data_IF_589042964366
#
_entry.id   IF_589042964366
#
_cell.length_a   1.000
_cell.length_b   1.000
_cell.length_c   1.000
_cell.angle_alpha   90.00
_cell.angle_beta   90.00
_cell.angle_gamma   90.00
#
_symmetry.space_group_name_H-M   'P 1'
#
loop_
_entity.id
_entity.type
_entity.pdbx_description
1 polymer ?
#
# COMPACT_ATOMS: atom_id res chain seq x y z
N UNK A 1 30.03 -74.40 105.72
CA UNK A 1 31.05 -74.55 105.48
C UNK A 1 31.80 -73.84 104.55
N UNK A 2 33.21 -72.91 104.81
CA UNK A 2 34.10 -73.00 104.51
C UNK A 2 34.25 -73.10 103.26
N UNK A 3 35.41 -72.37 102.34
CA UNK A 3 36.52 -71.43 102.47
C UNK A 3 36.57 -70.80 101.27
N UNK A 4 37.17 -69.30 101.33
CA UNK A 4 37.40 -68.25 102.44
C UNK A 4 37.22 -66.79 101.97
N UNK A 5 36.83 -65.85 101.52
CA UNK A 5 38.16 -64.97 103.00
C UNK A 5 39.47 -64.19 102.02
N UNK A 6 39.24 -62.66 102.31
CA UNK A 6 40.42 -61.64 101.92
C UNK A 6 40.12 -61.20 100.06
N UNK A 7 41.03 -60.36 100.35
CA UNK A 7 41.55 -58.75 100.08
C UNK A 7 41.07 -57.81 99.66
N UNK A 8 41.39 -56.94 100.87
CA UNK A 8 41.18 -55.35 100.66
C UNK A 8 40.42 -54.63 99.62
N UNK A 9 39.59 -53.44 99.91
CA UNK A 9 39.50 -52.43 100.83
C UNK A 9 40.90 -51.90 101.00
N UNK A 10 41.37 -50.89 99.84
CA UNK A 10 41.70 -49.40 100.27
C UNK A 10 41.25 -48.94 98.60
N UNK A 11 41.08 -47.61 98.35
CA UNK A 11 41.18 -46.74 97.26
C UNK A 11 40.20 -45.45 97.37
N UNK A 12 39.11 -45.24 98.73
CA UNK A 12 38.61 -44.18 98.37
C UNK A 12 39.32 -42.91 99.10
N UNK A 13 40.00 -41.91 97.66
CA UNK A 13 40.52 -41.38 98.44
C UNK A 13 41.22 -40.34 97.57
N UNK A 14 40.41 -40.31 96.19
CA UNK A 14 40.99 -39.43 95.07
C UNK A 14 39.95 -38.58 94.50
N UNK A 15 39.21 -37.83 95.60
CA UNK A 15 37.76 -36.55 94.71
C UNK A 15 38.59 -35.50 94.72
N UNK A 16 39.08 -35.25 94.14
CA UNK A 16 40.20 -34.45 93.69
C UNK A 16 38.96 -32.84 92.39
N UNK A 17 38.35 -32.73 93.05
CA UNK A 17 37.16 -31.48 92.24
C UNK A 17 38.46 -30.53 92.09
N UNK A 18 38.83 -30.01 91.09
CA UNK A 18 39.47 -29.04 90.32
C UNK A 18 38.72 -28.17 89.69
N UNK A 19 38.11 -27.24 90.64
CA UNK A 19 36.95 -26.45 90.24
C UNK A 19 37.17 -25.75 89.12
N UNK A 20 36.61 -25.79 87.90
CA UNK A 20 37.06 -25.42 86.36
C UNK A 20 37.46 -23.65 86.82
N UNK A 21 38.04 -22.98 86.16
CA UNK A 21 38.87 -21.51 86.35
C UNK A 21 37.84 -20.87 85.55
N UNK A 22 37.15 -19.28 85.70
CA UNK A 22 36.42 -18.70 85.33
C UNK A 22 36.88 -18.84 83.39
N UNK A 23 38.05 -18.50 83.41
CA UNK A 23 38.73 -18.97 81.81
C UNK A 23 37.90 -19.66 81.03
N UNK A 24 38.05 -20.83 81.83
CA UNK A 24 37.73 -22.48 81.10
C UNK A 24 36.34 -22.27 80.68
N UNK A 25 35.60 -21.79 81.73
CA UNK A 25 34.34 -21.71 81.32
C UNK A 25 33.58 -21.00 80.53
N UNK A 26 34.09 -19.45 80.34
CA UNK A 26 34.41 -18.13 79.26
C UNK A 26 34.41 -19.02 78.08
N UNK A 27 35.73 -19.76 78.09
CA UNK A 27 36.23 -20.38 76.84
C UNK A 27 35.20 -21.74 76.61
N UNK A 28 34.67 -22.19 77.00
CA UNK A 28 33.59 -23.51 77.14
C UNK A 28 32.24 -22.84 76.40
N UNK A 29 31.72 -21.75 76.86
CA UNK A 29 30.55 -21.04 76.73
C UNK A 29 30.98 -20.17 75.17
N UNK A 30 32.63 -19.74 74.80
CA UNK A 30 32.25 -19.23 73.45
C UNK A 30 32.79 -20.40 72.18
N UNK A 31 33.62 -21.57 72.95
CA UNK A 31 33.39 -22.70 71.85
C UNK A 31 31.87 -22.80 71.47
N UNK A 32 30.75 -23.14 72.54
CA UNK A 32 29.44 -23.44 72.61
C UNK A 32 29.09 -22.25 71.28
N UNK A 33 28.97 -21.49 71.79
CA UNK A 33 28.04 -20.07 70.39
C UNK A 33 29.19 -20.37 69.11
N UNK A 34 30.53 -20.73 69.29
CA UNK A 34 31.14 -20.95 67.93
C UNK A 34 30.22 -21.98 67.00
N UNK A 35 30.38 -22.81 67.57
CA UNK A 35 29.99 -24.02 67.26
C UNK A 35 28.13 -23.61 66.93
N UNK A 36 27.09 -23.25 67.85
CA UNK A 36 25.86 -22.39 67.31
C UNK A 36 26.25 -21.58 65.92
N UNK A 37 26.85 -20.52 65.99
CA UNK A 37 26.66 -19.81 65.04
C UNK A 37 27.23 -20.31 63.60
N UNK A 38 28.42 -21.45 63.51
CA UNK A 38 28.43 -22.36 62.60
C UNK A 38 27.49 -23.33 62.26
N UNK A 39 26.94 -24.14 63.00
CA UNK A 39 25.81 -24.56 62.70
C UNK A 39 24.28 -23.89 62.11
N UNK A 40 24.45 -22.31 62.27
CA UNK A 40 23.16 -21.56 61.84
C UNK A 40 24.11 -21.14 60.45
N UNK A 41 25.05 -21.05 60.58
CA UNK A 41 25.48 -20.61 58.71
C UNK A 41 25.77 -21.83 58.21
N UNK A 42 25.88 -22.96 58.77
CA UNK A 42 25.51 -24.02 57.96
C UNK A 42 24.05 -24.23 56.92
N UNK A 43 23.21 -23.91 58.12
CA UNK A 43 21.86 -24.23 57.62
C UNK A 43 21.40 -22.51 56.59
N UNK A 44 21.92 -21.94 57.04
CA UNK A 44 21.39 -20.69 56.00
C UNK A 44 22.75 -20.88 54.37
N UNK A 45 23.80 -21.73 54.72
CA UNK A 45 24.23 -21.77 53.27
C UNK A 45 23.05 -23.06 52.70
N UNK A 46 22.78 -23.57 53.13
CA UNK A 46 22.24 -24.97 52.75
C UNK A 46 20.85 -24.43 51.94
N UNK A 47 20.22 -23.29 52.68
CA UNK A 47 19.57 -22.78 52.22
C UNK A 47 19.65 -21.92 50.88
N UNK A 48 20.37 -21.16 50.74
CA UNK A 48 21.21 -20.66 49.93
C UNK A 48 21.44 -20.98 48.27
N UNK A 49 22.10 -22.19 48.64
CA UNK A 49 22.16 -23.26 47.62
C UNK A 49 21.18 -24.03 46.89
N UNK A 50 20.18 -23.93 47.82
CA UNK A 50 18.34 -24.51 47.52
C UNK A 50 17.99 -23.31 46.75
N UNK A 51 18.03 -22.33 47.25
CA UNK A 51 17.48 -20.82 46.37
C UNK A 51 17.79 -20.78 45.36
N UNK A 52 19.42 -20.47 45.26
CA UNK A 52 20.19 -20.61 43.74
C UNK A 52 19.98 -21.83 43.13
N UNK A 53 20.02 -23.16 43.32
CA UNK A 53 19.18 -24.05 42.48
C UNK A 53 18.09 -23.89 41.40
N UNK A 54 17.31 -23.52 42.43
CA UNK A 54 15.82 -23.37 42.36
C UNK A 54 15.65 -21.89 40.91
N UNK A 55 16.19 -21.29 41.35
CA UNK A 55 16.45 -19.60 40.25
C UNK A 55 17.07 -19.83 39.39
N UNK A 56 18.20 -21.27 39.06
CA UNK A 56 19.24 -21.63 37.85
C UNK A 56 18.24 -22.06 36.78
N UNK A 57 17.24 -23.36 38.15
CA UNK A 57 15.93 -23.51 37.02
C UNK A 57 14.85 -23.01 36.18
N UNK A 58 14.79 -21.62 37.31
CA UNK A 58 13.52 -20.53 36.65
C UNK A 58 14.38 -19.92 35.44
N UNK A 59 15.68 -19.73 35.73
CA UNK A 59 15.87 -18.89 34.96
C UNK A 59 16.34 -19.48 33.21
N UNK A 60 16.36 -21.16 33.26
CA UNK A 60 17.04 -21.99 32.58
C UNK A 60 15.61 -22.02 31.92
N UNK A 61 14.51 -22.29 32.48
CA UNK A 61 13.19 -22.64 31.64
C UNK A 61 12.70 -20.87 31.20
N UNK A 62 12.97 -19.74 31.52
CA UNK A 62 12.38 -18.55 31.24
C UNK A 62 13.33 -18.71 29.64
N UNK A 63 14.64 -18.69 29.97
CA UNK A 63 15.02 -18.60 28.62
C UNK A 63 14.58 -19.46 27.26
N UNK A 64 14.21 -20.94 27.80
CA UNK A 64 13.62 -21.76 27.08
C UNK A 64 12.32 -21.13 26.26
N UNK A 65 11.65 -20.64 27.31
CA UNK A 65 10.07 -20.15 26.80
C UNK A 65 10.43 -19.19 25.96
N UNK A 66 11.35 -17.65 26.44
CA UNK A 66 12.02 -16.86 25.51
C UNK A 66 12.11 -16.97 23.90
N UNK A 67 13.05 -18.37 23.85
CA UNK A 67 13.77 -18.61 22.65
C UNK A 67 12.64 -19.50 22.02
N UNK A 68 11.39 -19.95 22.68
CA UNK A 68 10.28 -20.12 22.01
C UNK A 68 9.23 -18.98 21.06
N UNK A 69 8.84 -18.06 21.69
CA UNK A 69 8.08 -17.14 21.50
C UNK A 69 8.52 -16.45 21.14
N UNK A 70 9.88 -16.36 20.31
CA UNK A 70 10.62 -15.33 19.54
C UNK A 70 10.53 -16.26 18.00
N UNK A 71 10.53 -17.70 18.22
CA UNK A 71 10.58 -18.28 16.89
C UNK A 71 9.06 -18.69 16.39
N UNK A 72 8.21 -18.41 17.10
CA UNK A 72 6.36 -18.25 17.50
C UNK A 72 6.76 -16.99 17.05
N UNK A 73 7.04 -15.76 17.16
CA UNK A 73 6.86 -14.69 16.77
C UNK A 73 7.23 -14.36 15.27
N UNK A 74 8.74 -14.93 15.01
CA UNK A 74 8.97 -14.82 14.01
C UNK A 74 8.48 -15.40 12.68
N UNK A 75 8.04 -16.59 13.14
CA UNK A 75 6.78 -17.02 12.05
C UNK A 75 5.69 -16.37 11.93
N UNK A 76 4.79 -16.17 12.82
CA UNK A 76 4.01 -15.41 12.63
C UNK A 76 3.80 -13.58 12.01
N UNK A 77 5.22 -13.20 12.39
CA UNK A 77 5.32 -11.72 11.68
C UNK A 77 5.62 -12.23 10.46
N UNK A 78 6.40 -13.53 9.55
CA UNK A 78 6.48 -13.50 8.07
C UNK A 78 5.20 -14.37 7.80
N UNK A 79 4.08 -15.40 7.84
CA UNK A 79 3.05 -15.62 7.40
C UNK A 79 1.99 -14.23 7.47
N UNK A 80 2.16 -13.31 8.52
CA UNK A 80 1.56 -11.78 8.72
C UNK A 80 2.19 -11.52 7.24
N UNK A 81 2.68 -11.20 6.78
CA UNK A 81 3.86 -10.41 5.54
C UNK A 81 3.20 -11.25 4.38
N UNK A 82 3.22 -12.75 4.04
CA UNK A 82 2.55 -13.05 3.24
C UNK A 82 1.60 -12.89 2.61
N UNK A 83 0.27 -12.98 3.84
CA UNK A 83 -0.60 -12.62 3.42
C UNK A 83 -1.06 -11.65 3.36
N UNK A 84 -0.69 -10.33 3.75
CA UNK A 84 -0.73 -9.12 3.65
C UNK A 84 -0.17 -8.68 2.10
N UNK A 85 0.75 -9.65 1.40
CA UNK A 85 0.78 -9.99 -0.11
C UNK A 85 0.06 -10.09 -0.60
N UNK A 86 -0.68 -11.28 -0.43
CA UNK A 86 -1.30 -12.10 -0.87
C UNK A 86 -2.92 -11.48 -1.21
N UNK A 87 -3.41 -10.49 0.09
CA UNK A 87 -4.59 -9.80 -0.03
C UNK A 87 -4.02 -8.69 -0.91
N UNK A 88 -2.53 -7.99 -1.29
CA UNK A 88 -2.91 -7.02 -2.44
C UNK A 88 -2.71 -7.04 -3.62
N UNK A 89 -2.13 -8.44 -3.99
CA UNK A 89 -2.17 -9.21 -5.11
C UNK A 89 -3.27 -9.95 -5.51
N UNK A 90 -4.28 -10.16 -4.69
CA UNK A 90 -5.76 -10.32 -5.06
C UNK A 90 -6.45 -9.06 -5.42
N UNK A 91 -6.22 -8.15 -4.68
CA UNK A 91 -6.97 -7.05 -4.88
C UNK A 91 -6.70 -6.15 -5.94
N UNK A 92 -5.25 -6.20 -6.14
CA UNK A 92 -5.01 -5.32 -7.44
C UNK A 92 -5.44 -6.68 -8.54
N UNK A 93 -5.37 -7.39 -8.67
CA UNK A 93 -6.02 -8.67 -10.33
C UNK A 93 -7.32 -8.12 -9.74
N UNK A 94 -8.23 -8.18 -8.90
CA UNK A 94 -9.71 -7.70 -9.27
C UNK A 94 -10.39 -6.47 -9.56
N UNK A 95 -9.58 -5.37 -9.28
CA UNK A 95 -9.40 -3.69 -9.62
C UNK A 95 -9.06 -4.31 -11.04
N UNK A 96 -7.78 -4.79 -11.79
CA UNK A 96 -7.60 -5.01 -12.97
C UNK A 96 -8.70 -5.61 -13.98
N UNK A 97 -9.32 -6.67 -13.34
CA UNK A 97 -10.34 -7.28 -14.25
C UNK A 97 -11.67 -6.41 -14.20
N UNK A 98 -12.05 -5.74 -13.00
CA UNK A 98 -12.48 -4.58 -12.66
C UNK A 98 -12.72 -3.95 -14.30
N UNK A 99 -11.40 -2.86 -14.34
CA UNK A 99 -11.42 -2.30 -15.25
C UNK A 99 -11.24 -2.35 -16.55
N UNK A 100 -10.55 -4.00 -16.97
CA UNK A 100 -10.87 -4.38 -18.16
C UNK A 100 -12.24 -4.58 -18.55
N UNK A 101 -12.81 -5.20 -17.51
CA UNK A 101 -14.09 -5.29 -17.53
C UNK A 101 -14.99 -3.94 -18.26
N UNK A 102 -14.69 -2.89 -17.45
CA UNK A 102 -15.74 -1.64 -17.87
C UNK A 102 -15.10 -1.29 -18.96
N UNK A 103 -14.17 -1.74 -19.94
CA UNK A 103 -13.39 -1.03 -21.22
C UNK A 103 -14.60 -1.89 -22.35
N UNK A 104 -14.75 -3.60 -22.06
CA UNK A 104 -15.60 -4.07 -23.04
C UNK A 104 -16.89 -3.03 -23.87
N UNK A 105 -16.77 -3.02 -25.11
CA UNK A 105 -16.75 -1.94 -26.29
C UNK A 105 -18.53 -1.57 -25.66
N UNK A 106 -19.17 -2.96 -25.17
CA UNK A 106 -20.69 -2.55 -25.31
C UNK A 106 -21.02 -1.84 -23.97
N UNK A 107 -20.06 -1.30 -22.95
CA UNK A 107 -20.49 -0.39 -21.78
C UNK A 107 -20.17 0.73 -22.49
N UNK A 108 -19.24 0.98 -23.38
CA UNK A 108 -18.76 2.43 -23.04
C UNK A 108 -19.39 3.71 -24.45
N UNK A 109 -20.27 4.56 -23.70
CA UNK A 109 -20.95 5.34 -24.59
C UNK A 109 -19.88 6.00 -25.57
N UNK A 110 -20.47 6.06 -26.80
CA UNK A 110 -19.56 6.92 -27.72
C UNK A 110 -20.53 8.24 -28.04
N UNK A 111 -18.93 9.29 -28.03
CA UNK A 111 -19.84 10.82 -28.26
C UNK A 111 -18.83 11.41 -29.37
N UNK A 112 -19.91 11.52 -30.56
CA UNK A 112 -18.67 11.90 -31.50
C UNK A 112 -19.25 12.09 -32.28
N UNK A 113 -18.60 12.12 -34.09
CA UNK A 113 -19.15 11.68 -35.43
C UNK A 113 -19.25 10.42 -35.67
N UNK A 114 -20.12 10.43 -37.00
CA UNK A 114 -20.49 8.68 -37.26
C UNK A 114 -18.86 7.97 -37.81
N UNK A 115 -18.62 6.71 -37.42
CA UNK A 115 -17.17 5.78 -37.66
C UNK A 115 -17.46 5.30 -38.57
N UNK A 116 -17.12 6.35 -39.70
CA UNK A 116 -17.19 5.94 -41.40
C UNK A 116 -16.07 5.94 -42.04
N UNK A 117 -15.50 6.21 -43.64
CA UNK A 117 -14.89 6.32 -44.12
C UNK A 117 -14.65 7.48 -44.94
N UNK A 118 -14.54 8.72 -45.17
CA UNK A 118 -14.22 9.96 -45.64
C UNK A 118 -13.28 10.21 -46.84
N UNK A 119 -13.48 10.84 -47.48
CA UNK A 119 -12.10 11.48 -48.31
C UNK A 119 -11.31 12.50 -48.33
N UNK A 120 -11.84 13.50 -47.69
CA UNK A 120 -11.35 14.92 -47.10
C UNK A 120 -10.24 14.54 -45.91
N UNK A 121 -9.20 15.72 -46.32
CA UNK A 121 -8.39 15.98 -45.14
C UNK A 121 -8.38 17.50 -44.63
N UNK A 122 -8.62 18.33 -43.82
CA UNK A 122 -8.38 19.72 -44.17
C UNK A 122 -7.46 20.15 -43.92
N UNK A 123 -6.20 19.16 -43.79
CA UNK A 123 -5.03 19.75 -43.89
C UNK A 123 -3.52 19.85 -42.53
N UNK A 124 -2.91 21.08 -42.56
CA UNK A 124 -1.53 21.13 -41.65
C UNK A 124 -1.92 21.36 -40.71
N UNK A 125 -1.46 21.02 -39.35
CA UNK A 125 -1.70 21.18 -37.57
C UNK A 125 -2.50 21.89 -37.23
N UNK A 126 -3.63 21.17 -36.89
CA UNK A 126 -5.28 21.90 -36.30
C UNK A 126 -5.66 20.90 -35.21
N UNK A 127 -6.55 22.07 -34.51
CA UNK A 127 -7.44 21.52 -33.63
C UNK A 127 -9.02 21.43 -33.86
N UNK A 128 -9.54 20.28 -33.58
CA UNK A 128 -11.09 20.60 -33.93
C UNK A 128 -11.76 20.57 -32.96
N UNK A 129 -12.12 21.47 -32.55
CA UNK A 129 -13.69 21.74 -31.54
C UNK A 129 -15.03 20.71 -31.76
N UNK A 130 -15.46 20.03 -30.85
CA UNK A 130 -16.82 19.49 -31.37
C UNK A 130 -18.21 20.25 -30.81
N UNK A 131 -18.49 21.01 -31.60
CA UNK A 131 -19.69 21.95 -31.13
C UNK A 131 -21.12 21.65 -31.22
N UNK A 132 -21.17 20.43 -31.95
CA UNK A 132 -22.55 19.58 -32.06
C UNK A 132 -22.58 18.26 -30.65
N UNK A 133 -21.56 17.53 -30.28
CA UNK A 133 -21.39 16.27 -29.73
C UNK A 133 -20.98 16.84 -28.22
N UNK A 134 -21.64 17.50 -27.60
CA UNK A 134 -21.61 18.22 -26.29
C UNK A 134 -21.94 17.25 -25.24
N UNK A 135 -20.94 17.29 -23.96
CA UNK A 135 -21.50 15.67 -23.00
C UNK A 135 -22.97 16.25 -23.20
N UNK A 136 -23.39 15.36 -22.65
CA UNK A 136 -24.76 15.46 -22.40
C UNK A 136 -24.90 14.87 -20.59
N UNK A 137 -24.25 14.64 -20.02
CA UNK A 137 -24.01 14.41 -18.53
C UNK A 137 -22.86 14.21 -18.46
N UNK A 138 -22.95 14.04 -17.01
CA UNK A 138 -21.41 14.14 -16.44
C UNK A 138 -20.71 12.64 -15.89
N UNK A 139 -19.74 12.52 -15.98
CA UNK A 139 -19.05 11.09 -16.23
C UNK A 139 -17.16 10.82 -16.60
N UNK A 140 -16.80 9.66 -17.22
CA UNK A 140 -15.21 9.85 -17.31
C UNK A 140 -15.47 9.20 -18.50
N UNK A 141 -14.26 9.70 -19.11
CA UNK A 141 -13.62 9.29 -20.41
C UNK A 141 -12.58 8.60 -20.29
N UNK A 142 -12.47 7.27 -21.03
CA UNK A 142 -11.92 6.53 -20.81
C UNK A 142 -10.94 6.77 -22.17
N UNK A 143 -10.82 7.36 -23.50
CA UNK A 143 -10.07 7.34 -24.45
C UNK A 143 -10.70 8.12 -25.60
N UNK A 144 -10.46 7.86 -26.71
CA UNK A 144 -10.79 8.34 -28.48
C UNK A 144 -10.95 6.77 -28.99
N UNK A 145 -12.11 6.81 -30.06
CA UNK A 145 -12.03 5.89 -31.37
C UNK A 145 -12.36 6.65 -32.06
N UNK A 146 -11.91 6.54 -33.71
CA UNK A 146 -12.24 7.13 -34.99
C UNK A 146 -11.57 5.88 -35.81
N UNK A 147 -12.05 6.55 -36.93
CA UNK A 147 -11.55 6.12 -38.40
C UNK A 147 -10.49 7.01 -39.26
N UNK A 148 -8.90 6.11 -38.61
CA UNK A 148 -7.75 6.98 -39.58
C UNK A 148 -7.30 6.41 -40.64
N UNK A 149 -6.79 7.40 -41.55
CA UNK A 149 -6.43 6.80 -42.44
C UNK A 149 -4.80 6.22 -42.50
N UNK A 150 -4.13 6.82 -41.54
CA UNK A 150 -3.11 6.37 -41.08
C UNK A 150 -2.49 6.80 -39.91
N UNK A 151 -1.62 6.14 -39.39
CA UNK A 151 -0.73 6.46 -37.99
C UNK A 151 -0.89 7.92 -37.95
N UNK A 152 -1.00 8.29 -36.46
CA UNK A 152 -1.01 9.33 -36.16
C UNK A 152 -0.53 9.74 -34.48
N UNK A 153 -0.02 10.90 -34.24
CA UNK A 153 0.08 11.60 -32.65
C UNK A 153 -1.01 12.25 -32.83
N UNK A 154 -1.82 12.17 -31.64
CA UNK A 154 -2.96 13.62 -31.39
C UNK A 154 -2.74 13.88 -29.87
N UNK A 155 -3.73 14.74 -29.62
CA UNK A 155 -3.98 15.43 -28.20
C UNK A 155 -5.83 15.55 -28.23
N UNK A 156 -5.67 14.99 -26.66
CA UNK A 156 -7.50 15.63 -26.34
C UNK A 156 -7.38 16.38 -25.57
N UNK A 157 -8.36 17.68 -25.75
CA UNK A 157 -8.82 18.69 -24.60
C UNK A 157 -10.31 18.22 -24.24
N UNK A 158 -10.23 18.86 -23.10
CA UNK A 158 -12.08 18.95 -22.46
C UNK A 158 -11.98 20.72 -22.52
N UNK A 159 -12.95 21.02 -22.94
CA UNK A 159 -13.06 22.78 -22.75
C UNK A 159 -14.65 22.62 -22.23
N UNK A 160 -14.90 23.36 -20.83
CA UNK A 160 -16.18 24.03 -20.37
C UNK A 160 -16.68 25.37 -20.82
N UNK A 161 -17.49 25.39 -21.26
CA UNK A 161 -18.57 26.69 -20.89
C UNK A 161 -18.58 27.20 -20.17
N UNK A 162 -18.15 28.68 -19.81
CA UNK A 162 -17.95 29.70 -19.32
C UNK A 162 -18.83 30.90 -19.67
N UNK A 163 -19.72 31.22 -19.59
CA UNK A 163 -20.73 32.63 -20.43
C UNK A 163 -20.51 31.94 -21.97
N UNK A 164 -19.65 33.33 -22.17
CA UNK A 164 -19.26 33.33 -23.94
C UNK A 164 -17.68 33.03 -24.27
N UNK A 165 -17.04 31.92 -23.35
CA UNK A 165 -15.88 31.50 -23.68
C UNK A 165 -15.84 29.78 -23.38
N UNK A 166 -14.91 29.73 -24.17
CA UNK A 166 -14.45 27.83 -24.16
C UNK A 166 -12.92 27.96 -23.00
N UNK A 167 -13.11 27.65 -21.86
CA UNK A 167 -12.00 27.20 -20.80
C UNK A 167 -11.18 25.95 -21.17
N UNK A 168 -10.17 25.81 -21.75
CA UNK A 168 -9.77 24.59 -21.82
C UNK A 168 -8.92 24.00 -20.16
N UNK A 169 -10.15 23.32 -19.75
CA UNK A 169 -9.81 22.43 -18.19
C UNK A 169 -9.10 21.30 -18.08
N UNK A 170 -8.58 20.33 -19.04
CA UNK A 170 -7.88 19.64 -18.96
C UNK A 170 -7.40 19.30 -20.70
N UNK A 171 -6.13 18.93 -20.72
CA UNK A 171 -5.80 18.05 -21.74
C UNK A 171 -4.98 16.67 -21.27
N UNK A 172 -4.39 15.75 -22.66
CA UNK A 172 -4.07 14.29 -22.71
C UNK A 172 -2.64 14.84 -23.16
N UNK A 173 -1.50 13.97 -22.39
CA UNK A 173 -0.11 13.61 -23.48
C UNK A 173 -0.64 12.68 -24.70
N UNK A 174 0.69 12.73 -25.46
CA UNK A 174 0.27 12.42 -26.80
C UNK A 174 0.14 10.94 -26.77
N UNK A 175 -1.17 10.90 -27.52
CA UNK A 175 -1.78 9.77 -28.29
C UNK A 175 -1.36 9.31 -29.22
N UNK A 176 -1.17 7.72 -29.64
CA UNK A 176 -0.18 6.96 -30.57
C UNK A 176 -1.38 6.37 -31.32
N UNK A 177 -2.14 6.89 -32.84
CA UNK A 177 -2.68 5.70 -33.05
C UNK A 177 -1.17 4.98 -34.31
N UNK A 178 -1.64 3.65 -34.08
CA UNK A 178 -0.37 2.83 -34.94
C UNK A 178 -0.92 2.16 -36.01
N UNK A 179 -2.12 1.98 -36.48
CA UNK A 179 -2.32 1.65 -37.80
C UNK A 179 -3.88 2.57 -38.48
N UNK A 180 -4.06 2.04 -39.60
CA UNK A 180 -5.31 2.88 -40.56
C UNK A 180 -6.25 1.86 -39.90
N UNK A 181 -7.88 2.47 -40.16
CA UNK A 181 -8.50 1.66 -39.78
C UNK A 181 -9.68 2.49 -38.74
N UNK A 182 -10.64 1.45 -38.53
CA UNK A 182 -11.45 1.97 -37.08
C UNK A 182 -10.22 1.57 -35.61
N UNK A 183 -9.54 2.28 -34.95
CA UNK A 183 -9.20 2.66 -33.69
C UNK A 183 -9.88 3.30 -32.59
N UNK A 184 -9.39 2.33 -31.43
CA UNK A 184 -9.68 3.11 -30.40
C UNK A 184 -8.12 3.40 -29.69
N UNK A 185 -8.12 4.43 -28.75
CA UNK A 185 -6.74 4.74 -27.95
C UNK A 185 -7.80 4.80 -26.70
N UNK A 186 -7.04 4.24 -25.85
CA UNK A 186 -6.93 4.60 -24.08
C UNK A 186 -6.41 5.54 -23.62
N UNK A 187 -6.80 6.59 -22.84
CA UNK A 187 -6.23 7.44 -22.36
C UNK A 187 -5.31 6.51 -21.07
N UNK A 188 -3.94 7.43 -20.55
CA UNK A 188 -3.04 6.46 -19.64
C UNK A 188 -3.70 6.65 -18.27
N UNK A 189 -4.48 7.90 -18.05
CA UNK A 189 -5.67 8.75 -16.86
C UNK A 189 -6.80 8.44 -17.58
N UNK A 190 -7.95 8.20 -17.21
CA UNK A 190 -9.46 9.05 -17.53
C UNK A 190 -9.90 9.89 -16.91
N UNK A 191 -10.24 10.69 -17.48
CA UNK A 191 -10.80 11.79 -17.12
C UNK A 191 -12.42 12.35 -17.26
N UNK A 192 -12.24 12.68 -15.96
CA UNK A 192 -13.98 13.56 -15.85
C UNK A 192 -14.64 14.82 -16.61
N UNK A 193 -16.00 14.41 -16.43
CA UNK A 193 -16.65 15.82 -17.29
C UNK A 193 -17.94 16.00 -17.22
N UNK A 194 -18.01 17.06 -16.89
CA UNK A 194 -19.26 17.48 -16.62
C UNK A 194 -20.27 18.22 -18.17
N UNK A 195 -21.64 17.92 -17.67
CA UNK A 195 -22.60 18.15 -18.90
C UNK A 195 -22.64 19.71 -19.18
N UNK A 196 -22.08 19.90 -20.79
CA UNK A 196 -22.06 20.65 -21.48
C UNK A 196 -20.42 21.33 -21.78
N UNK A 197 -19.70 20.37 -21.18
CA UNK A 197 -18.29 20.27 -21.91
C UNK A 197 -18.02 19.68 -23.09
N UNK A 198 -16.93 20.13 -24.03
CA UNK A 198 -16.76 20.21 -25.21
C UNK A 198 -15.41 18.99 -25.42
N UNK A 199 -15.26 18.72 -26.11
CA UNK A 199 -13.77 17.48 -26.70
C UNK A 199 -13.51 18.69 -27.66
N UNK A 200 -12.17 18.91 -27.88
CA UNK A 200 -11.21 19.30 -29.05
C UNK A 200 -9.84 18.11 -29.55
N UNK A 201 -9.78 17.40 -30.47
CA UNK A 201 -8.69 16.84 -31.16
C UNK A 201 -7.83 17.45 -31.32
N UNK A 202 -6.73 17.54 -31.05
CA UNK A 202 -5.54 18.16 -31.71
C UNK A 202 -4.60 17.12 -32.34
N UNK A 203 -4.07 17.93 -33.85
CA UNK A 203 -3.20 17.19 -34.01
C UNK A 203 -1.69 18.35 -34.62
N UNK A 204 -0.92 17.72 -34.03
CA UNK A 204 0.56 19.04 -34.20
C UNK A 204 1.16 18.90 -35.66
N UNK A 205 0.98 17.68 -36.13
CA UNK A 205 1.61 17.34 -37.58
C UNK A 205 0.25 17.16 -38.48
N UNK A 206 0.12 16.40 -39.35
CA UNK A 206 -0.67 16.06 -40.18
C UNK A 206 -2.07 15.28 -39.91
N UNK A 207 -2.62 15.75 -40.15
CA UNK A 207 -4.69 15.01 -39.97
C UNK A 207 -4.83 14.21 -40.64
N UNK A 208 -4.58 12.31 -40.34
CA UNK A 208 -5.45 11.82 -41.15
C UNK A 208 -7.08 10.98 -40.47
N UNK A 209 -7.27 12.20 -39.78
CA UNK A 209 -9.05 11.76 -39.23
C UNK A 209 -9.63 12.39 -40.63
N UNK A 210 -10.40 11.15 -41.68
CA UNK A 210 -10.85 11.80 -42.50
C UNK A 210 -12.08 12.78 -42.59
N UNK A 211 -12.78 13.96 -43.00
CA UNK A 211 -13.79 14.69 -42.65
C UNK A 211 -14.35 15.17 -44.05
N UNK A 212 -15.56 15.35 -44.01
CA UNK A 212 -16.25 16.23 -45.48
C UNK A 212 -16.89 17.32 -44.70
N UNK A 213 -16.88 18.51 -45.46
CA UNK A 213 -16.89 19.93 -45.37
C UNK A 213 -18.45 20.16 -45.80
N UNK A 214 -19.08 21.06 -44.50
CA UNK A 214 -20.60 21.89 -44.51
C UNK A 214 -21.34 21.04 -43.84
N UNK A 215 -21.16 19.47 -43.47
CA UNK A 215 -22.34 18.51 -42.89
C UNK A 215 -22.13 18.45 -41.24
N UNK A 216 -21.30 19.03 -40.91
CA UNK A 216 -21.12 19.03 -39.50
C UNK A 216 -20.79 19.95 -37.93
N UNK A 217 -20.55 19.60 -36.87
CA UNK A 217 -20.23 20.68 -36.08
C UNK A 217 -18.62 21.04 -35.11
N UNK A 218 -17.65 20.31 -36.39
CA UNK A 218 -16.74 20.41 -35.81
C UNK A 218 -15.95 21.74 -36.34
N UNK A 219 -15.20 22.50 -35.36
CA UNK A 219 -14.75 23.78 -35.92
C UNK A 219 -13.11 23.22 -35.98
N UNK A 220 -12.50 24.03 -36.89
CA UNK A 220 -11.17 24.04 -36.97
C UNK A 220 -10.40 25.38 -36.38
N UNK A 221 -9.59 25.15 -35.45
CA UNK A 221 -8.27 26.27 -35.32
C UNK A 221 -7.18 25.85 -35.54
N UNK A 222 -6.67 26.80 -35.92
CA UNK A 222 -4.93 26.89 -36.39
C UNK A 222 -3.68 27.23 -35.45
N UNK A 223 -4.16 26.59 -34.22
CA UNK A 223 -3.81 26.43 -32.61
C UNK A 223 -3.65 25.50 -32.32
N UNK A 224 -2.90 25.16 -31.15
CA UNK A 224 -3.06 23.86 -30.09
C UNK A 224 -3.29 24.79 -29.25
N UNK A 225 -3.99 23.57 -28.36
CA UNK A 225 -5.12 24.25 -27.07
C UNK A 225 -4.29 24.12 -25.27
N UNK A 226 -3.58 24.79 -24.87
CA UNK A 226 -3.38 24.35 -23.60
C UNK A 226 -3.84 24.61 -22.21
N UNK A 227 -3.85 23.93 -21.20
CA UNK A 227 -4.51 23.59 -20.34
C UNK A 227 -4.68 24.88 -19.40
N UNK A 228 -6.06 25.71 -18.66
CA UNK A 228 -6.25 26.97 -18.48
C UNK A 228 -6.47 28.30 -19.80
N UNK A 229 -6.09 27.58 -20.96
CA UNK A 229 -6.04 28.61 -22.02
C UNK A 229 -7.71 29.09 -22.41
N UNK A 230 -8.13 30.18 -22.93
CA UNK A 230 -9.95 30.60 -22.51
C UNK A 230 -9.92 31.32 -23.99
N UNK A 231 -10.45 30.21 -24.75
CA UNK A 231 -10.97 30.68 -26.46
C UNK A 231 -12.01 31.71 -26.14
N UNK A 232 -12.19 32.92 -26.99
CA UNK A 232 -13.48 33.54 -27.17
C UNK A 232 -14.12 32.82 -27.99
N UNK A 233 -15.70 32.24 -28.82
CA UNK A 233 -16.52 31.62 -29.30
C UNK A 233 -16.52 31.89 -30.47
N UNK A 234 -16.37 33.87 -30.65
CA UNK A 234 -16.51 34.57 -31.77
C UNK A 234 -14.95 34.64 -32.49
N UNK A 235 -13.60 34.07 -32.32
CA UNK A 235 -12.41 34.23 -32.47
C UNK A 235 -12.33 32.69 -32.90
N UNK A 236 -13.47 31.56 -33.40
CA UNK A 236 -12.71 30.13 -33.52
C UNK A 236 -12.74 30.50 -35.11
N UNK A 237 -12.43 31.00 -35.83
CA UNK A 237 -12.33 30.89 -37.02
C UNK A 237 -13.98 30.75 -37.92
N UNK A 238 -13.70 30.76 -39.27
CA UNK A 238 -15.40 30.49 -39.93
C UNK A 238 -15.87 29.39 -39.38
N UNK A 239 -17.42 29.29 -39.11
CA UNK A 239 -18.15 27.87 -39.11
C UNK A 239 -18.35 27.62 -40.94
N UNK A 240 -16.96 26.62 -41.10
CA UNK A 240 -17.20 25.70 -42.22
C UNK A 240 -17.33 24.57 -41.48
N UNK A 241 -18.20 24.48 -40.73
CA UNK A 241 -18.55 23.08 -39.99
C UNK A 241 -18.41 21.65 -40.66
N UNK A 242 -17.21 20.69 -40.22
CA UNK A 242 -16.82 19.99 -40.59
C UNK A 242 -17.51 18.54 -39.93
N UNK A 243 -17.86 17.45 -40.63
CA UNK A 243 -18.11 15.90 -40.41
C UNK A 243 -17.18 15.05 -40.29
N UNK A 244 -16.11 15.12 -38.90
CA UNK A 244 -14.85 14.13 -38.69
C UNK A 244 -15.56 12.38 -38.22
N UNK A 245 -14.50 11.58 -38.44
CA UNK A 245 -15.26 10.29 -38.31
C UNK A 245 -14.36 9.75 -36.85
N UNK A 246 -14.47 10.90 -35.80
CA UNK A 246 -13.82 10.47 -34.38
C UNK A 246 -14.54 10.81 -33.04
N UNK A 247 -14.67 10.41 -31.75
CA UNK A 247 -14.98 10.76 -30.86
C UNK A 247 -14.47 10.02 -29.76
N UNK A 248 -15.17 10.60 -28.37
CA UNK A 248 -14.66 10.06 -26.99
C UNK A 248 -15.37 8.73 -26.91
N UNK A 249 -14.65 7.95 -25.91
CA UNK A 249 -15.20 6.93 -25.65
C UNK A 249 -15.61 6.74 -23.59
N UNK A 250 -16.31 6.55 -23.40
CA UNK A 250 -16.15 6.73 -21.52
C UNK A 250 -17.95 6.37 -21.27
N UNK A 251 -18.22 6.68 -19.81
CA UNK A 251 -19.42 6.11 -18.94
C UNK A 251 -19.68 7.24 -18.94
N UNK A 252 -20.82 7.87 -19.11
CA UNK A 252 -21.90 8.72 -18.96
C UNK A 252 -22.84 8.53 -17.96
N UNK A 253 -23.15 9.25 -17.17
CA UNK A 253 -24.03 9.14 -16.16
C UNK A 253 -25.68 9.39 -16.34
N UNK A 254 -26.42 9.22 -16.73
CA UNK A 254 -28.06 9.57 -17.01
C UNK A 254 -28.54 10.12 -16.05
#
# INVERSE_FOLDING_TARGET
>A
MRLLLALCVVGFLLGGCAAPTEEMKKLQLQNSNLQGELAAAKESISELEQQKADLTGQVEQLTRISGTLEREKAVRVEETGQLRQGVRSFVRSQLSSLREFSKNEDFLDYSGGELIERSGSPGKSVSLVDTQNTMGYNGTLYGIRGQFSGPVALRLAVLRPIKQRWVVVWNTEKLEVKKPGLQQVDFPVPVSVEAGDLVAYQFPDEMPVACDKGTGGLLMIDQQLESGQKLQQQQVGSFQGYACSIGVVGILGE
#
